data_IF_447888305872
#
_entry.id   IF_447888305872
#
_cell.length_a   1.000
_cell.length_b   1.000
_cell.length_c   1.000
_cell.angle_alpha   90.00
_cell.angle_beta   90.00
_cell.angle_gamma   90.00
#
_symmetry.space_group_name_H-M   'P 1'
#
loop_
_entity.id
_entity.type
_entity.pdbx_description
1 polymer ?
#
# COMPACT_ATOMS: atom_id res chain seq x y z
N UNK A 1 15.53 14.47 -23.34
CA UNK A 1 14.86 13.75 -22.17
C UNK A 1 15.28 13.11 -21.34
N UNK A 2 14.57 13.58 -20.24
CA UNK A 2 15.52 13.46 -18.73
C UNK A 2 14.86 12.39 -18.58
N UNK A 3 15.82 11.12 -17.84
CA UNK A 3 15.07 9.64 -16.67
C UNK A 3 15.71 10.14 -14.92
N UNK A 4 14.63 9.98 -14.15
CA UNK A 4 15.42 9.92 -12.72
C UNK A 4 15.11 8.32 -12.71
N UNK A 5 16.09 7.87 -11.33
CA UNK A 5 15.94 6.92 -10.91
C UNK A 5 15.51 7.09 -9.50
N UNK A 6 14.21 6.10 -8.81
CA UNK A 6 13.48 6.40 -7.42
C UNK A 6 13.89 5.00 -6.82
N UNK A 7 14.23 5.36 -5.60
CA UNK A 7 14.91 4.54 -4.90
C UNK A 7 13.27 3.91 -3.57
N UNK A 8 13.25 2.60 -3.29
CA UNK A 8 12.32 2.42 -2.63
C UNK A 8 12.68 0.98 -1.54
N UNK A 9 12.11 1.05 -0.71
CA UNK A 9 12.18 0.15 0.04
C UNK A 9 10.21 -0.50 0.64
N UNK A 10 10.15 -1.26 0.97
CA UNK A 10 8.77 -1.67 1.57
C UNK A 10 9.18 -2.46 2.91
N UNK A 11 8.94 -2.29 3.63
CA UNK A 11 9.24 -3.02 5.14
C UNK A 11 8.59 -4.06 5.14
N UNK A 12 7.11 -3.98 5.05
CA UNK A 12 6.50 -5.28 5.15
C UNK A 12 7.08 -6.71 4.02
N UNK A 13 7.76 -6.80 3.42
CA UNK A 13 8.02 -7.42 2.42
C UNK A 13 9.81 -7.93 2.81
N UNK A 14 10.22 -7.57 4.02
CA UNK A 14 11.46 -8.24 4.40
C UNK A 14 12.70 -7.03 3.62
N UNK A 15 11.72 -5.90 3.46
CA UNK A 15 13.37 -5.50 2.95
C UNK A 15 13.57 -4.06 3.31
N UNK A 16 15.29 -4.27 3.48
CA UNK A 16 15.98 -3.14 4.49
C UNK A 16 16.09 -1.54 3.96
N UNK A 17 16.60 -0.44 4.57
CA UNK A 17 17.14 0.59 3.72
C UNK A 17 18.65 0.67 3.20
N UNK A 18 19.06 -0.76 3.52
CA UNK A 18 20.86 -1.34 2.81
C UNK A 18 20.63 -1.62 1.55
N UNK A 19 19.63 -2.05 1.25
CA UNK A 19 18.95 -2.92 -0.11
C UNK A 19 18.05 -2.22 -0.59
N UNK A 20 18.27 -1.23 -1.03
CA UNK A 20 17.07 -0.33 -2.00
C UNK A 20 16.71 -0.74 -3.47
N UNK A 21 15.98 -1.02 -3.79
CA UNK A 21 14.90 -1.62 -4.92
C UNK A 21 15.11 0.12 -5.65
N UNK A 22 14.83 0.27 -6.97
CA UNK A 22 14.68 0.95 -8.02
C UNK A 22 13.84 1.00 -8.81
N UNK A 23 13.38 2.42 -9.21
CA UNK A 23 12.09 2.30 -10.65
C UNK A 23 12.72 3.47 -11.39
N UNK A 24 12.55 3.59 -12.70
CA UNK A 24 12.49 4.50 -13.67
C UNK A 24 11.32 5.97 -13.72
N UNK A 25 11.46 7.07 -13.90
CA UNK A 25 10.67 7.92 -14.21
C UNK A 25 11.02 8.41 -15.51
N UNK A 26 10.85 8.44 -16.50
CA UNK A 26 10.83 9.64 -17.88
C UNK A 26 10.48 11.02 -17.79
N UNK A 27 11.02 11.40 -16.75
CA UNK A 27 10.43 13.14 -16.37
C UNK A 27 12.03 13.70 -15.45
N UNK A 28 12.61 14.91 -16.02
CA UNK A 28 13.27 15.36 -14.79
C UNK A 28 12.86 15.06 -13.63
N UNK A 29 13.85 15.36 -12.38
CA UNK A 29 13.52 15.01 -11.37
C UNK A 29 12.86 16.35 -10.38
N UNK A 30 13.58 18.00 -11.32
CA UNK A 30 12.18 18.60 -10.89
C UNK A 30 11.12 18.74 -10.90
N UNK A 31 11.01 18.02 -11.66
CA UNK A 31 9.19 17.92 -12.48
C UNK A 31 8.67 16.43 -11.69
N UNK A 32 8.97 15.67 -10.93
CA UNK A 32 8.66 14.88 -10.78
C UNK A 32 7.79 15.13 -9.42
N UNK A 33 6.40 14.63 -9.02
CA UNK A 33 5.69 14.62 -8.04
C UNK A 33 5.45 13.16 -7.60
N UNK A 34 4.83 13.47 -6.40
CA UNK A 34 3.92 12.39 -5.43
C UNK A 34 2.54 11.30 -6.20
N UNK A 35 1.97 12.42 -7.32
CA UNK A 35 1.38 11.36 -8.00
C UNK A 35 2.00 10.55 -9.50
N UNK A 36 3.28 10.93 -9.88
CA UNK A 36 4.39 10.50 -10.67
C UNK A 36 4.58 8.91 -9.91
N UNK A 37 5.13 9.08 -8.75
CA UNK A 37 5.38 8.07 -8.26
C UNK A 37 3.87 7.12 -7.66
N UNK A 38 2.89 7.25 -7.83
CA UNK A 38 1.79 6.29 -7.24
C UNK A 38 1.54 5.96 -8.50
N UNK A 39 1.58 6.23 -9.80
CA UNK A 39 1.03 5.87 -11.06
C UNK A 39 2.36 5.36 -11.66
N UNK A 40 3.45 5.34 -11.34
CA UNK A 40 4.62 4.58 -11.83
C UNK A 40 5.48 3.48 -11.02
N UNK A 41 4.82 3.27 -9.55
CA UNK A 41 5.33 2.57 -8.72
C UNK A 41 4.85 0.90 -8.67
N UNK A 42 5.79 -0.11 -9.11
CA UNK A 42 5.99 -1.49 -9.56
C UNK A 42 5.21 -2.30 -9.07
N UNK A 43 4.80 -2.30 -7.66
CA UNK A 43 4.32 -3.03 -6.60
C UNK A 43 3.31 -3.00 -6.64
N UNK A 44 2.29 -3.95 -6.71
CA UNK A 44 0.61 -4.06 -6.84
C UNK A 44 0.29 -3.65 -4.89
N UNK A 45 -0.41 -2.57 -4.99
CA UNK A 45 -1.08 -2.39 -3.65
C UNK A 45 -1.23 -0.96 -3.24
N UNK A 46 -2.03 -0.77 -2.00
CA UNK A 46 -2.04 1.23 -1.95
C UNK A 46 -0.79 1.04 -0.57
N UNK A 47 -0.18 2.48 -0.71
CA UNK A 47 1.33 2.25 -0.19
C UNK A 47 0.77 4.16 0.25
N UNK A 48 1.48 3.92 1.70
CA UNK A 48 2.40 5.42 1.98
C UNK A 48 3.23 5.55 1.80
N UNK A 49 3.18 6.65 1.05
CA UNK A 49 5.28 7.25 0.81
C UNK A 49 5.78 7.87 1.69
N UNK A 50 6.96 7.40 2.40
CA UNK A 50 7.42 8.45 3.03
C UNK A 50 8.80 8.85 2.56
N UNK A 51 9.60 9.84 2.38
CA UNK A 51 10.47 10.10 1.56
C UNK A 51 11.23 10.70 2.85
N UNK A 52 13.02 10.29 2.45
CA UNK A 52 13.79 10.44 3.16
C UNK A 52 14.60 12.16 3.17
N UNK A 53 14.57 12.73 3.83
CA UNK A 53 14.91 14.12 3.66
C UNK A 53 16.11 14.45 5.09
N UNK A 54 17.19 15.50 4.69
CA UNK A 54 18.44 15.47 5.33
C UNK A 54 17.95 16.75 6.30
N UNK A 55 18.14 17.23 7.24
CA UNK A 55 17.12 17.89 8.57
C UNK A 55 18.25 18.09 9.21
N UNK A 56 18.72 19.67 9.18
CA UNK A 56 19.74 19.49 10.48
C UNK A 56 21.07 18.44 10.49
N UNK A 57 21.52 17.82 9.66
CA UNK A 57 22.34 16.99 9.09
C UNK A 57 21.80 15.62 9.87
N UNK A 58 20.73 15.27 10.25
CA UNK A 58 20.06 13.86 10.76
C UNK A 58 18.82 13.68 9.23
N UNK A 59 19.20 12.27 9.11
CA UNK A 59 18.31 11.34 8.13
C UNK A 59 16.81 11.46 8.43
N UNK A 60 15.59 12.34 8.43
CA UNK A 60 14.33 11.70 8.68
C UNK A 60 13.44 11.16 7.56
N UNK A 61 12.26 10.42 7.91
CA UNK A 61 11.36 10.16 6.99
C UNK A 61 9.96 11.28 7.04
N UNK A 62 9.89 11.65 5.87
CA UNK A 62 8.94 12.97 5.59
C UNK A 62 7.63 12.30 5.16
N UNK A 63 6.11 13.03 5.48
CA UNK A 63 5.31 12.32 4.86
C UNK A 63 4.65 13.67 4.01
N UNK A 64 5.16 13.42 2.52
CA UNK A 64 4.60 14.30 1.75
C UNK A 64 3.27 14.12 0.85
N UNK A 65 2.27 15.38 1.49
CA UNK A 65 0.92 15.23 1.27
C UNK A 65 0.21 16.16 -0.05
N UNK A 66 1.30 17.49 -0.11
CA UNK A 66 1.24 17.93 -1.34
C UNK A 66 1.52 17.79 -2.68
N UNK A 67 0.30 17.07 -3.65
CA UNK A 67 1.01 17.21 -4.76
C UNK A 67 1.34 17.43 -5.83
N UNK A 68 1.46 19.21 -5.48
CA UNK A 68 1.97 19.96 -6.42
C UNK A 68 3.32 20.17 -6.23
N UNK A 69 4.38 19.86 -5.11
CA UNK A 69 5.28 20.17 -4.82
C UNK A 69 6.37 19.01 -5.21
N UNK A 70 7.58 19.93 -5.26
CA UNK A 70 8.83 18.44 -5.72
C UNK A 70 9.10 17.92 -4.18
N UNK A 71 9.69 16.70 -4.30
CA UNK A 71 10.11 15.74 -3.91
C UNK A 71 11.41 16.05 -3.03
N UNK A 72 11.22 15.78 -1.57
CA UNK A 72 12.63 15.72 -1.06
C UNK A 72 13.62 14.92 -1.51
N UNK A 73 14.69 15.39 -1.49
CA UNK A 73 15.97 14.29 -1.83
C UNK A 73 16.84 14.43 -0.88
N UNK A 74 17.71 13.25 -0.83
CA UNK A 74 19.05 13.46 -0.07
C UNK A 74 20.14 12.85 -1.12
N UNK A 75 21.21 13.45 -1.43
CA UNK A 75 22.68 13.62 -2.30
C UNK A 75 22.00 13.52 -3.58
N UNK A 76 21.24 14.70 -4.12
CA UNK A 76 20.13 14.21 -5.24
C UNK A 76 19.74 12.63 -5.74
N UNK A 77 19.10 12.33 -4.83
CA UNK A 77 18.15 10.63 -5.14
C UNK A 77 16.89 11.01 -4.43
N UNK A 78 16.03 10.46 -4.93
CA UNK A 78 14.89 10.03 -3.83
C UNK A 78 14.81 9.12 -3.34
N UNK A 79 14.53 9.00 -2.24
CA UNK A 79 14.84 7.40 -1.55
C UNK A 79 13.10 7.86 -0.90
N UNK A 80 12.36 5.89 -0.76
CA UNK A 80 11.04 6.20 -0.55
C UNK A 80 11.07 5.00 0.78
N UNK A 81 10.23 5.45 1.62
CA UNK A 81 9.70 4.18 2.41
C UNK A 81 8.68 4.18 2.04
N UNK A 82 8.05 2.90 1.24
CA UNK A 82 6.92 2.69 0.90
C UNK A 82 5.96 1.49 1.59
N UNK A 83 5.40 2.11 3.04
CA UNK A 83 4.31 1.34 3.92
C UNK A 83 3.08 0.69 2.93
N UNK A 84 3.14 -0.65 3.06
CA UNK A 84 1.65 -1.23 2.43
C UNK A 84 0.52 -0.78 3.38
N UNK A 85 -0.62 0.02 2.67
CA UNK A 85 -1.83 -0.21 3.35
C UNK A 85 -2.53 -1.01 3.61
N UNK A 86 -2.69 -1.57 2.15
CA UNK A 86 -3.47 -2.76 1.68
C UNK A 86 -3.14 -3.56 0.10
N UNK A 87 -3.43 -4.23 0.05
CA UNK A 87 -3.53 -5.06 -1.04
C UNK A 87 -4.57 -4.54 -1.80
N UNK A 88 -3.81 -4.80 -3.66
CA UNK A 88 -5.19 -4.00 -4.49
C UNK A 88 -4.40 -5.20 -5.55
N UNK A 89 -5.57 -6.16 -6.27
CA UNK A 89 -5.75 -6.85 -7.34
C UNK A 89 -5.88 -5.64 -8.20
N UNK A 90 -4.94 -5.41 -9.09
CA UNK A 90 -4.86 -5.14 -10.41
C UNK A 90 -5.51 -6.06 -11.16
N UNK A 91 -6.40 -6.36 -11.29
CA UNK A 91 -7.21 -6.86 -12.73
C UNK A 91 -6.85 -6.79 -13.72
N UNK A 92 -5.25 -6.91 -13.75
CA UNK A 92 -5.07 -6.88 -15.72
C UNK A 92 -5.86 -7.24 -16.72
N UNK A 93 -6.95 -6.40 -16.81
CA UNK A 93 -8.13 -6.42 -17.96
C UNK A 93 -6.89 -6.66 -19.23
N UNK A 94 -6.64 -8.02 -19.62
CA UNK A 94 -6.91 -8.68 -20.98
C UNK A 94 -7.49 -8.09 -21.32
N UNK A 95 -7.60 -7.56 -22.83
CA UNK A 95 -8.90 -7.28 -23.50
C UNK A 95 -8.43 -8.81 -24.42
N UNK A 96 -9.58 -9.61 -23.96
CA UNK A 96 -9.29 -10.68 -24.94
C UNK A 96 -10.15 -10.08 -26.41
N UNK A 97 -9.23 -10.32 -26.90
CA UNK A 97 -9.62 -10.01 -28.80
C UNK A 97 -10.64 -11.22 -28.57
N UNK A 98 -12.06 -10.79 -28.91
CA UNK A 98 -13.31 -11.95 -29.39
C UNK A 98 -13.32 -12.10 -31.01
N UNK A 99 -12.61 -13.62 -30.55
CA UNK A 99 -12.09 -14.70 -31.88
C UNK A 99 -13.89 -14.53 -32.30
N UNK A 100 -14.65 -13.65 -32.98
CA UNK A 100 -15.89 -14.20 -33.65
C UNK A 100 -15.15 -15.69 -34.16
N UNK A 101 -15.77 -16.74 -33.78
CA UNK A 101 -16.23 -18.02 -34.33
C UNK A 101 -18.04 -17.67 -35.47
N UNK A 102 -17.46 -17.67 -36.55
CA UNK A 102 -18.18 -17.76 -37.74
C UNK A 102 -18.60 -19.39 -37.13
N UNK A 103 -19.92 -19.33 -37.16
CA UNK A 103 -20.64 -20.69 -37.59
C UNK A 103 -21.17 -21.00 -39.13
N UNK A 104 -21.54 -21.44 -39.54
CA UNK A 104 -22.11 -22.01 -41.07
C UNK A 104 -23.44 -22.56 -40.27
N UNK A 105 -24.56 -22.40 -41.18
CA UNK A 105 -26.05 -22.11 -41.13
C UNK A 105 -26.45 -23.43 -41.72
N UNK A 106 -26.70 -24.50 -40.59
CA UNK A 106 -27.16 -25.62 -41.32
C UNK A 106 -28.89 -25.71 -41.30
N UNK A 107 -29.29 -25.93 -42.36
CA UNK A 107 -30.75 -26.18 -42.65
C UNK A 107 -30.64 -27.64 -42.68
N UNK A 108 -31.69 -28.38 -42.06
CA UNK A 108 -32.47 -29.05 -42.89
C UNK A 108 -33.75 -29.42 -41.79
N UNK A 109 -34.88 -29.60 -42.40
CA UNK A 109 -36.32 -30.16 -41.99
C UNK A 109 -36.49 -31.09 -41.19
N UNK A 110 -37.67 -31.14 -40.71
CA UNK A 110 -38.57 -31.87 -39.72
C UNK A 110 -39.05 -33.08 -40.55
N UNK A 111 -38.91 -34.15 -39.58
CA UNK A 111 -40.39 -34.89 -39.03
C UNK A 111 -40.44 -36.39 -38.72
N UNK A 112 -40.89 -36.50 -37.65
CA UNK A 112 -41.02 -37.72 -37.27
C UNK A 112 -41.03 -38.33 -35.91
N UNK A 113 -42.18 -37.92 -34.63
CA UNK A 113 -42.69 -38.28 -33.96
C UNK A 113 -42.67 -39.89 -33.42
N UNK A 114 -42.12 -40.19 -31.92
CA UNK A 114 -43.13 -41.30 -30.71
C UNK A 114 -42.21 -40.93 -29.71
N UNK A 115 -42.21 -40.73 -28.28
CA UNK A 115 -43.83 -41.35 -27.61
C UNK A 115 -43.45 -41.12 -26.25
N UNK A 116 -44.86 -40.76 -25.46
CA UNK A 116 -44.94 -40.77 -24.25
C UNK A 116 -45.12 -41.55 -23.12
N UNK A 117 -44.06 -41.33 -22.02
CA UNK A 117 -44.29 -41.86 -21.00
C UNK A 117 -43.87 -41.50 -20.31
N UNK A 118 -44.63 -41.03 -18.79
CA UNK A 118 -45.11 -40.41 -16.89
C UNK A 118 -43.55 -40.46 -16.41
N UNK A 119 -44.11 -39.62 -15.15
CA UNK A 119 -42.96 -39.44 -14.31
C UNK A 119 -42.61 -40.65 -13.08
N UNK A 120 -41.55 -40.84 -12.62
CA UNK A 120 -41.20 -41.72 -11.36
C UNK A 120 -41.02 -40.44 -9.92
N UNK A 121 -41.49 -40.76 -9.73
CA UNK A 121 -41.37 -39.96 -7.61
C UNK A 121 -40.57 -41.02 -7.27
N UNK A 122 -39.48 -40.48 -6.41
CA UNK A 122 -38.88 -41.04 -5.38
C UNK A 122 -38.62 -40.02 -4.31
N UNK A 123 -39.33 -40.16 -3.31
CA UNK A 123 -38.79 -39.38 -1.67
C UNK A 123 -37.47 -39.96 -1.14
N UNK A 124 -36.87 -39.06 -0.07
CA UNK A 124 -37.36 -38.42 1.11
C UNK A 124 -36.26 -38.09 1.92
N UNK A 125 -36.38 -37.62 3.09
CA UNK A 125 -35.47 -36.97 3.83
C UNK A 125 -34.24 -35.58 4.20
N UNK A 126 -34.41 -34.27 4.53
CA UNK A 126 -35.21 -34.11 5.44
C UNK A 126 -34.15 -34.35 6.69
N UNK A 127 -33.55 -32.68 6.95
CA UNK A 127 -33.22 -32.31 8.43
C UNK A 127 -33.07 -30.73 8.32
N UNK A 128 -33.86 -29.84 9.49
CA UNK A 128 -33.58 -28.25 9.77
C UNK A 128 -33.30 -28.42 11.20
N UNK A 129 -32.59 -27.50 11.09
CA UNK A 129 -32.28 -26.51 12.70
C UNK A 129 -31.40 -26.25 12.68
N UNK A 130 -31.51 -24.88 12.36
CA UNK A 130 -30.98 -24.16 13.85
C UNK A 130 -30.02 -23.90 14.80
N UNK A 131 -29.05 -23.16 15.81
CA UNK A 131 -29.07 -22.00 15.59
C UNK A 131 -28.00 -21.62 17.16
N UNK A 132 -27.53 -20.61 17.30
CA UNK A 132 -27.00 -19.79 18.02
C UNK A 132 -25.68 -20.07 18.57
N UNK A 133 -25.20 -18.67 19.21
CA UNK A 133 -23.93 -18.34 20.40
C UNK A 133 -22.75 -17.37 19.78
N UNK A 134 -23.21 -16.15 19.52
CA UNK A 134 -23.33 -14.98 20.89
C UNK A 134 -21.55 -15.00 21.69
N UNK A 135 -20.90 -14.14 21.26
CA UNK A 135 -20.46 -12.91 22.10
C UNK A 135 -19.21 -13.49 23.24
N UNK A 136 -18.22 -13.26 22.79
CA UNK A 136 -17.35 -12.06 24.26
C UNK A 136 -15.93 -11.27 23.88
N UNK A 137 -16.41 -9.76 23.31
CA UNK A 137 -15.53 -9.05 24.11
C UNK A 137 -14.31 -9.14 24.88
N UNK A 138 -13.19 -8.09 24.31
CA UNK A 138 -12.41 -8.08 25.94
C UNK A 138 -11.36 -9.02 26.42
N UNK A 139 -9.89 -8.48 25.65
CA UNK A 139 -8.63 -8.69 26.45
C UNK A 139 -7.58 -7.58 26.08
N UNK A 140 -8.07 -6.38 26.00
CA UNK A 140 -7.06 -5.67 26.80
C UNK A 140 -6.08 -5.37 26.22
N UNK A 141 -5.52 -4.12 25.41
CA UNK A 141 -4.55 -3.95 25.03
C UNK A 141 -3.08 -3.82 26.72
N UNK A 142 -2.58 -4.24 26.57
CA UNK A 142 -1.46 -4.30 27.54
C UNK A 142 -0.26 -3.09 26.82
N UNK A 143 0.50 -2.39 27.73
CA UNK A 143 0.99 -1.21 27.66
C UNK A 143 2.30 -1.67 27.19
N UNK A 144 2.98 -0.81 26.11
CA UNK A 144 4.20 -0.86 25.69
C UNK A 144 4.41 0.53 26.25
N UNK A 145 5.48 0.52 27.42
CA UNK A 145 5.95 1.79 28.04
C UNK A 145 7.37 2.21 27.17
N UNK A 146 7.02 2.95 26.64
CA UNK A 146 8.35 4.07 25.78
C UNK A 146 9.19 4.70 26.47
N UNK A 147 9.18 4.48 27.94
CA UNK A 147 10.35 5.41 28.65
C UNK A 147 11.41 4.39 29.13
N UNK A 148 11.99 4.08 28.74
CA UNK A 148 13.93 4.06 29.07
C UNK A 148 14.70 4.73 28.57
N UNK A 149 14.15 6.28 29.07
CA UNK A 149 15.69 7.36 29.05
C UNK A 149 16.71 7.13 29.96
N UNK A 150 17.94 7.02 29.22
CA UNK A 150 19.66 6.80 29.49
C UNK A 150 19.42 7.60 31.05
N UNK A 151 19.89 6.87 32.31
CA UNK A 151 21.06 7.22 33.23
C UNK A 151 22.29 8.04 33.01
N UNK A 152 22.16 9.27 32.35
CA UNK A 152 23.53 9.69 32.36
C UNK A 152 23.62 10.46 34.01
N UNK A 153 24.61 9.90 34.85
CA UNK A 153 24.94 10.72 35.95
C UNK A 153 26.31 11.78 35.73
N UNK A 154 25.96 12.84 35.84
CA UNK A 154 26.93 13.89 36.01
C UNK A 154 26.49 14.99 37.28
N UNK A 155 27.36 15.31 37.68
CA UNK A 155 27.31 15.74 39.21
C UNK A 155 28.02 17.06 39.48
N UNK A 156 27.09 17.92 40.04
CA UNK A 156 27.43 19.33 40.53
C UNK A 156 28.36 20.59 39.39
N UNK A 157 28.02 21.48 39.22
CA UNK A 157 28.48 22.78 40.16
C UNK A 157 27.81 24.13 39.31
N UNK A 158 27.48 24.75 40.39
CA UNK A 158 26.89 25.96 40.53
C UNK A 158 27.29 27.31 39.70
N UNK A 159 26.79 28.40 38.67
CA UNK A 159 26.71 29.95 39.36
C UNK A 159 25.74 30.56 38.94
N UNK A 160 25.21 31.14 39.21
CA UNK A 160 24.75 32.84 39.59
C UNK A 160 24.98 33.86 38.05
N UNK A 161 24.08 33.82 37.61
CA UNK A 161 23.72 35.47 37.10
C UNK A 161 22.39 35.54 35.38
N UNK A 162 21.54 36.34 36.31
CA UNK A 162 20.46 36.61 35.19
C UNK A 162 21.10 37.65 33.71
N UNK A 163 20.66 37.00 32.90
CA UNK A 163 20.52 38.24 31.86
C UNK A 163 19.58 37.82 30.83
N UNK A 164 19.32 38.42 29.82
CA UNK A 164 18.34 38.23 28.49
C UNK A 164 16.67 38.16 29.00
N UNK A 165 16.34 39.75 29.87
CA UNK A 165 15.01 40.12 29.34
C UNK A 165 15.21 41.35 28.76
N UNK A 166 15.75 41.00 27.62
CA UNK A 166 15.96 42.13 27.21
C UNK A 166 15.63 42.13 25.14
N UNK A 167 14.44 41.83 24.53
CA UNK A 167 13.74 41.46 23.39
C UNK A 167 12.91 41.86 22.78
N UNK A 168 11.89 42.33 23.82
CA UNK A 168 10.86 42.90 23.05
C UNK A 168 10.66 44.53 23.76
N UNK A 169 11.27 45.00 22.64
CA UNK A 169 10.63 46.82 22.35
C UNK A 169 10.65 46.49 21.20
#
# INVERSE_FOLDING_TARGET
MALTNVFYYVPEDNETPEQLNYFKIFKPQSDIRIGDIQSHFPVAGDYHFRFQFKYQGQLVWLDHSNETSALPQVDGLIIIKATRKRWVTKHRQHVLHASQSMLPPQKHNDDLLFEMAAPVNVQQHGVSAQSEGARLVDDLLGQVDWTAGASVQQNQSSNKNNDFDLLFN
#
